data_IF_915920820031
#
_entry.id   IF_915920820031
#
_cell.length_a   1.000
_cell.length_b   1.000
_cell.length_c   1.000
_cell.angle_alpha   90.00
_cell.angle_beta   90.00
_cell.angle_gamma   90.00
#
_symmetry.space_group_name_H-M   'P 1'
#
loop_
_entity.id
_entity.type
_entity.pdbx_description
1 polymer ?
#
# COMPACT_ATOMS: atom_id res chain seq x y z
N UNK A 1 0.23 -2.64 9.98
CA UNK A 1 -0.56 -3.23 9.73
C UNK A 1 -1.90 -3.19 10.17
N UNK A 2 -2.92 -2.72 9.81
CA UNK A 2 -4.01 -2.92 10.43
C UNK A 2 -5.17 -4.02 10.23
N UNK A 3 -5.54 -4.40 11.64
CA UNK A 3 -5.99 -5.58 11.70
C UNK A 3 -7.38 -5.33 12.31
N UNK A 4 -8.95 -6.06 11.49
CA UNK A 4 -9.62 -5.69 11.53
C UNK A 4 -10.63 -7.48 12.07
N UNK A 5 -11.75 -7.33 12.68
CA UNK A 5 -12.51 -8.83 13.06
C UNK A 5 -13.94 -7.90 12.35
N UNK A 6 -14.00 -8.53 10.95
CA UNK A 6 -15.47 -7.80 10.89
C UNK A 6 -16.36 -9.26 10.60
N UNK A 7 -17.09 -9.31 10.86
CA UNK A 7 -18.85 -9.73 10.89
C UNK A 7 -19.49 -9.64 10.39
N UNK A 8 -20.43 -10.86 9.54
CA UNK A 8 -21.78 -10.62 8.77
C UNK A 8 -22.81 -9.96 9.78
N UNK A 9 -23.23 -9.00 9.48
CA UNK A 9 -24.70 -8.37 10.49
C UNK A 9 -25.44 -9.76 10.32
N UNK A 10 -25.57 -10.54 9.34
CA UNK A 10 -26.63 -11.82 9.10
C UNK A 10 -26.63 -12.94 9.66
N UNK A 11 -27.33 -13.21 10.44
CA UNK A 11 -27.00 -14.86 10.75
C UNK A 11 -26.63 -15.71 10.17
N UNK A 12 -25.92 -17.02 10.11
CA UNK A 12 -25.79 -17.67 8.99
C UNK A 12 -27.16 -18.95 9.10
N UNK A 13 -27.80 -20.18 8.45
CA UNK A 13 -28.81 -20.88 8.37
C UNK A 13 -28.59 -21.29 10.10
N UNK A 14 -27.69 -21.27 10.80
CA UNK A 14 -28.03 -21.94 12.15
C UNK A 14 -28.13 -21.12 13.27
N UNK A 15 -28.27 -19.16 12.39
CA UNK A 15 -28.12 -18.34 13.84
C UNK A 15 -27.08 -18.42 14.45
N UNK A 16 -25.89 -18.83 13.64
CA UNK A 16 -24.41 -18.34 14.00
C UNK A 16 -24.20 -16.89 13.71
N UNK A 17 -23.25 -15.81 14.29
CA UNK A 17 -23.04 -15.20 13.56
C UNK A 17 -21.57 -15.12 13.11
N UNK A 18 -21.52 -15.15 12.26
CA UNK A 18 -19.67 -15.43 11.04
C UNK A 18 -18.86 -14.41 11.11
N UNK A 19 -17.41 -14.28 12.21
CA UNK A 19 -16.61 -13.42 11.75
C UNK A 19 -14.87 -13.68 11.68
N UNK A 20 -14.51 -12.72 10.87
CA UNK A 20 -13.00 -13.22 10.18
C UNK A 20 -11.97 -11.88 10.47
N UNK A 21 -11.19 -12.26 10.61
CA UNK A 21 -9.83 -11.59 10.94
C UNK A 21 -9.10 -11.07 9.29
N UNK A 22 -8.94 -9.89 9.45
CA UNK A 22 -8.26 -9.53 8.03
C UNK A 22 -7.21 -8.74 8.59
N UNK A 23 -5.86 -8.39 7.98
CA UNK A 23 -4.91 -7.80 8.11
C UNK A 23 -4.87 -6.83 6.86
N UNK A 24 -4.54 -5.35 6.83
CA UNK A 24 -4.59 -4.50 5.86
C UNK A 24 -3.14 -4.25 5.88
N UNK A 25 -2.62 -3.73 5.00
CA UNK A 25 -3.19 -3.89 3.63
C UNK A 25 -2.94 -5.38 2.64
N UNK A 26 -3.92 -5.88 2.41
CA UNK A 26 -4.21 -7.40 1.36
C UNK A 26 -4.42 -6.63 -0.03
N UNK A 27 -4.37 -8.24 -0.38
CA UNK A 27 -4.82 -8.45 -2.06
C UNK A 27 -5.90 -8.82 -1.98
N UNK A 28 -6.40 -8.54 -3.34
CA UNK A 28 -7.90 -8.04 -3.36
C UNK A 28 -8.37 -10.08 -3.74
N UNK A 29 -7.49 -11.40 -4.00
CA UNK A 29 -8.16 -12.66 -3.64
C UNK A 29 -8.03 -12.75 -1.92
N UNK A 30 -7.30 -11.97 -0.98
CA UNK A 30 -7.48 -12.17 0.04
C UNK A 30 -8.65 -11.60 0.31
N UNK A 31 -8.99 -10.62 0.58
CA UNK A 31 -10.50 -10.18 0.76
C UNK A 31 -11.46 -10.71 0.32
N UNK A 32 -11.23 -11.39 -0.73
CA UNK A 32 -12.51 -11.89 -1.35
C UNK A 32 -12.65 -13.36 -0.55
N UNK A 33 -11.58 -13.74 -0.07
CA UNK A 33 -11.70 -15.03 0.32
C UNK A 33 -12.13 -15.28 1.95
N UNK A 34 -11.88 -13.45 2.57
CA UNK A 34 -12.45 -13.61 3.82
C UNK A 34 -13.94 -12.99 3.74
N UNK A 35 -14.29 -12.58 2.73
CA UNK A 35 -15.77 -12.06 2.25
C UNK A 35 -16.26 -13.22 2.38
N UNK A 36 -16.00 -14.57 2.15
CA UNK A 36 -16.58 -16.08 1.48
C UNK A 36 -16.34 -16.53 2.96
N UNK A 37 -15.45 -16.55 3.90
CA UNK A 37 -15.49 -17.44 5.12
C UNK A 37 -16.87 -16.72 5.76
N UNK A 38 -17.04 -15.39 5.89
CA UNK A 38 -18.41 -15.32 6.50
C UNK A 38 -19.69 -14.64 6.15
N UNK A 39 -20.16 -15.74 4.44
CA UNK A 39 -20.80 -16.16 4.04
C UNK A 39 -20.91 -14.76 3.38
N UNK A 40 -20.31 -13.75 2.43
CA UNK A 40 -20.83 -13.06 1.79
C UNK A 40 -19.94 -12.92 0.31
N UNK A 41 -20.70 -12.26 -0.65
CA UNK A 41 -19.76 -12.38 -2.12
C UNK A 41 -18.70 -11.35 -2.01
N UNK A 42 -18.45 -10.61 -1.31
CA UNK A 42 -17.21 -9.09 -1.54
C UNK A 42 -17.52 -8.43 -0.47
N UNK A 43 -16.77 -7.04 -0.48
CA UNK A 43 -16.88 -6.25 0.83
C UNK A 43 -17.42 -4.73 0.81
N UNK A 44 -17.78 -4.61 -0.85
CA UNK A 44 -18.22 -3.16 -1.63
C UNK A 44 -19.44 -2.95 -1.86
N UNK A 45 -20.71 -4.08 -1.11
CA UNK A 45 -22.01 -3.65 -0.71
C UNK A 45 -22.52 -4.27 -0.03
N UNK A 46 -21.61 -4.91 1.23
CA UNK A 46 -22.22 -6.02 2.09
C UNK A 46 -22.68 -5.82 3.70
N UNK A 47 -23.77 -6.30 3.98
CA UNK A 47 -23.99 -6.29 5.14
C UNK A 47 -22.87 -6.87 6.20
N UNK A 48 -21.88 -6.33 6.32
CA UNK A 48 -20.81 -6.34 7.53
C UNK A 48 -20.66 -5.29 8.36
N UNK A 49 -20.57 -5.63 9.38
CA UNK A 49 -19.70 -4.29 10.34
C UNK A 49 -18.10 -5.00 11.31
N UNK A 50 -17.12 -3.89 11.20
CA UNK A 50 -15.80 -3.80 11.95
C UNK A 50 -16.30 -4.22 13.73
N UNK A 51 -16.23 -5.76 14.06
CA UNK A 51 -16.24 -5.72 15.41
C UNK A 51 -15.40 -5.31 16.64
N UNK A 52 -14.11 -5.06 15.68
CA UNK A 52 -12.96 -5.25 16.52
C UNK A 52 -11.73 -5.17 15.84
N UNK A 53 -10.67 -4.36 16.47
CA UNK A 53 -9.48 -3.61 15.25
C UNK A 53 -8.16 -4.22 16.25
N UNK A 54 -7.05 -3.48 16.05
CA UNK A 54 -5.87 -3.28 15.86
C UNK A 54 -4.98 -2.44 15.60
N UNK A 55 -4.73 -1.12 15.67
CA UNK A 55 -3.88 -0.28 14.61
C UNK A 55 -2.49 -0.12 15.15
N UNK A 56 -2.07 -0.40 15.88
CA UNK A 56 -0.66 -0.52 16.63
C UNK A 56 -0.37 0.96 16.72
N UNK A 57 0.46 1.18 16.04
CA UNK A 57 1.21 2.93 15.87
C UNK A 57 0.07 3.95 15.73
N UNK A 58 -1.16 3.54 15.02
CA UNK A 58 -2.31 4.22 14.03
C UNK A 58 -3.67 3.70 15.51
N UNK A 59 -3.32 4.01 16.92
CA UNK A 59 -4.51 3.48 17.07
C UNK A 59 -5.42 4.32 17.67
N UNK A 60 -5.20 5.38 17.09
CA UNK A 60 -6.05 6.44 17.49
C UNK A 60 -7.44 6.75 16.29
N UNK A 61 -7.11 6.10 15.52
CA UNK A 61 -7.90 5.93 13.95
C UNK A 61 -9.09 5.28 14.41
N UNK A 62 -9.27 4.25 15.80
CA UNK A 62 -10.55 3.51 16.11
C UNK A 62 -11.63 4.98 16.74
N UNK A 63 -11.08 6.06 16.64
CA UNK A 63 -11.86 6.49 17.11
C UNK A 63 -12.54 7.94 15.84
N UNK A 64 -11.95 6.95 14.99
CA UNK A 64 -11.93 7.89 13.46
C UNK A 64 -12.91 7.07 12.26
N UNK A 65 -12.90 5.37 12.69
CA UNK A 65 -13.29 4.27 11.99
C UNK A 65 -14.73 4.08 12.67
N UNK A 66 -15.87 4.10 11.39
CA UNK A 66 -16.84 3.41 11.98
C UNK A 66 -17.17 2.89 11.59
N UNK A 67 -18.01 1.27 12.59
CA UNK A 67 -18.18 0.02 12.29
C UNK A 67 -18.50 -0.20 11.25
N UNK A 68 -18.87 0.58 10.05
CA UNK A 68 -19.59 0.55 8.83
C UNK A 68 -18.73 1.08 8.19
N UNK A 69 -17.15 1.11 8.22
CA UNK A 69 -16.92 1.46 7.33
C UNK A 69 -16.00 0.92 6.00
N UNK A 70 -15.66 1.41 4.99
CA UNK A 70 -15.69 0.21 3.62
C UNK A 70 -14.25 0.15 3.92
N UNK A 71 -14.63 -1.39 4.00
CA UNK A 71 -12.62 -2.32 4.21
C UNK A 71 -11.77 -1.99 2.89
N UNK A 72 -12.26 -1.80 1.61
CA UNK A 72 -11.53 -1.16 0.42
C UNK A 72 -10.54 -0.19 0.80
N UNK A 73 -11.62 0.99 1.13
CA UNK A 73 -11.03 2.21 1.62
C UNK A 73 -9.96 2.14 3.22
N UNK A 74 -10.40 1.32 4.01
CA UNK A 74 -9.33 1.13 4.41
C UNK A 74 -8.23 0.16 3.92
N UNK A 75 -8.09 -0.74 3.09
CA UNK A 75 -7.52 -1.11 2.76
C UNK A 75 -5.91 -0.18 1.63
N UNK A 76 -6.96 1.15 1.08
CA UNK A 76 -5.94 1.81 0.52
C UNK A 76 -5.59 2.64 1.56
N UNK A 77 -6.00 3.07 2.59
CA UNK A 77 -5.40 3.86 4.10
C UNK A 77 -4.19 2.94 3.97
N UNK A 78 -4.55 1.61 4.62
CA UNK A 78 -3.16 0.57 4.86
C UNK A 78 -1.85 0.47 3.62
N UNK A 79 -2.42 0.71 2.51
CA UNK A 79 -1.27 0.89 1.71
C UNK A 79 -0.24 1.77 1.63
N UNK A 80 -1.13 3.14 2.05
CA UNK A 80 -0.43 4.16 1.96
C UNK A 80 0.77 4.30 3.41
N UNK A 81 0.05 3.64 4.48
CA UNK A 81 0.80 3.32 5.54
C UNK A 81 1.86 2.76 5.39
N UNK A 82 2.07 2.06 4.49
CA UNK A 82 3.65 1.25 4.32
C UNK A 82 4.54 2.25 3.65
N UNK A 83 3.95 3.21 2.77
CA UNK A 83 5.20 3.95 2.20
C UNK A 83 5.97 5.11 3.16
N UNK A 84 4.90 5.18 3.99
CA UNK A 84 5.29 6.37 5.40
C UNK A 84 6.81 5.93 5.73
N UNK A 85 7.46 7.01 6.37
CA UNK A 85 8.22 7.36 7.24
C UNK A 85 8.10 7.45 8.61
N UNK A 86 8.66 7.48 9.94
CA UNK A 86 8.32 7.72 11.02
C UNK A 86 7.48 8.83 11.41
N UNK A 87 8.09 9.91 10.78
CA UNK A 87 7.80 11.52 10.50
C UNK A 87 6.70 11.43 9.90
N UNK A 88 6.27 11.11 8.83
CA UNK A 88 4.75 10.85 8.00
C UNK A 88 3.67 10.12 8.76
N UNK A 89 4.41 9.27 9.56
CA UNK A 89 3.19 8.62 10.78
C UNK A 89 2.90 9.14 11.70
N UNK A 90 3.97 9.99 12.32
CA UNK A 90 3.68 11.26 13.67
C UNK A 90 3.02 11.99 13.35
N UNK A 91 3.52 12.90 12.26
CA UNK A 91 2.08 14.11 11.82
C UNK A 91 0.82 13.55 11.40
N UNK A 92 0.84 12.66 10.48
CA UNK A 92 -0.29 11.94 10.51
C UNK A 92 -1.13 11.49 11.68
N UNK A 93 -0.69 11.16 12.72
CA UNK A 93 -1.23 11.20 13.50
C UNK A 93 -1.93 12.44 14.44
N UNK A 94 -0.75 13.44 14.27
CA UNK A 94 -1.27 15.21 14.62
C UNK A 94 -2.55 15.76 14.07
N UNK A 95 -2.55 15.11 12.93
CA UNK A 95 -3.55 15.40 11.92
C UNK A 95 -4.74 15.04 12.66
N UNK A 96 -4.69 14.25 13.17
CA UNK A 96 -6.44 13.50 13.81
C UNK A 96 -6.29 14.00 15.28
N UNK A 97 -5.26 14.77 15.54
CA UNK A 97 -5.35 15.04 17.27
C UNK A 97 -7.08 15.91 17.55
N UNK A 98 -7.30 17.31 16.61
CA UNK A 98 -8.40 17.60 16.94
C UNK A 98 -9.55 18.05 15.99
N UNK A 99 -9.07 16.73 14.84
CA UNK A 99 -10.17 16.86 13.87
C UNK A 99 -11.88 16.21 14.65
N UNK A 100 -12.83 17.29 13.72
CA UNK A 100 -14.17 17.01 14.51
C UNK A 100 -14.67 15.28 13.70
N UNK A 101 -15.86 16.01 13.46
CA UNK A 101 -16.24 14.40 12.22
C UNK A 101 -15.65 14.28 10.89
N UNK A 102 -14.70 13.64 11.29
CA UNK A 102 -14.07 12.60 9.73
C UNK A 102 -14.20 11.76 9.29
N UNK A 103 -14.08 11.52 7.92
CA UNK A 103 -14.64 10.24 7.21
C UNK A 103 -13.28 9.81 6.89
N UNK A 104 -13.78 8.61 6.28
CA UNK A 104 -12.66 7.67 6.03
C UNK A 104 -11.76 8.17 4.80
N UNK A 105 -12.54 8.76 4.03
CA UNK A 105 -12.18 9.39 2.61
C UNK A 105 -11.45 10.76 3.10
N UNK A 106 -11.48 11.44 4.17
CA UNK A 106 -10.73 12.93 4.48
C UNK A 106 -9.39 11.94 4.99
N UNK A 107 -9.32 11.01 5.76
CA UNK A 107 -7.93 10.36 6.29
C UNK A 107 -7.47 9.81 5.21
N UNK A 108 -8.15 9.39 3.95
CA UNK A 108 -7.16 8.99 2.65
C UNK A 108 -6.61 10.23 2.67
N UNK A 109 -7.22 11.34 1.83
CA UNK A 109 -7.14 12.58 0.62
C UNK A 109 -5.86 12.84 2.07
N UNK A 110 -5.99 13.03 3.25
CA UNK A 110 -4.57 13.61 4.30
C UNK A 110 -3.31 12.33 3.99
N UNK A 111 -3.92 11.43 4.19
CA UNK A 111 -2.68 10.25 3.87
C UNK A 111 -1.74 10.26 2.26
N UNK A 112 -2.83 11.18 1.42
CA UNK A 112 -2.22 11.20 0.18
C UNK A 112 -1.42 12.59 0.24
N UNK A 113 -1.97 13.48 1.12
CA UNK A 113 -1.04 15.21 0.98
C UNK A 113 0.42 15.10 1.67
N UNK A 114 -0.06 14.25 2.51
CA UNK A 114 1.61 13.88 3.14
C UNK A 114 2.77 13.11 2.63
N UNK A 115 2.49 12.33 1.73
CA UNK A 115 3.15 11.71 1.12
C UNK A 115 3.88 12.71 -0.04
N UNK A 116 3.01 13.29 -0.67
CA UNK A 116 3.71 14.10 -1.61
C UNK A 116 4.12 15.61 -1.40
N UNK A 117 4.36 15.59 -0.19
CA UNK A 117 5.33 16.56 0.33
C UNK A 117 3.89 18.63 0.54
N UNK A 118 2.97 17.79 0.29
CA UNK A 118 1.83 18.82 0.24
C UNK A 118 1.54 19.86 1.48
N UNK A 119 1.84 19.22 2.66
CA UNK A 119 1.37 19.85 3.31
C UNK A 119 3.18 20.06 4.29
N UNK A 120 2.97 21.15 4.61
CA UNK A 120 4.19 21.88 6.10
C UNK A 120 3.55 21.83 7.17
N UNK A 121 4.08 21.10 8.05
CA UNK A 121 4.23 21.50 9.80
C UNK A 121 5.34 22.76 9.95
N UNK A 122 4.39 23.73 10.74
CA UNK A 122 4.91 24.50 11.22
C UNK A 122 5.06 24.33 12.94
N UNK A 123 6.33 23.35 13.64
CA UNK A 123 6.65 22.82 14.52
C UNK A 123 6.92 24.16 15.69
N UNK A 124 6.17 23.82 16.80
CA UNK A 124 6.10 25.42 17.75
C UNK A 124 5.24 26.04 17.30
N UNK A 125 4.18 25.91 16.94
CA UNK A 125 3.12 27.12 16.13
C UNK A 125 1.91 26.16 16.89
N UNK A 126 1.22 27.35 18.19
CA UNK A 126 0.32 26.61 18.46
C UNK A 126 -1.13 27.78 18.85
N UNK A 127 -0.82 28.72 18.64
CA UNK A 127 -1.88 30.01 18.17
C UNK A 127 -1.61 31.18 16.83
N UNK A 128 -2.90 31.77 17.14
CA UNK A 128 -2.72 32.36 15.71
C UNK A 128 -1.30 33.39 16.03
N UNK A 129 -1.46 33.78 17.08
CA UNK A 129 -0.16 34.93 17.76
C UNK A 129 0.98 34.33 17.22
N UNK A 130 1.83 33.01 17.82
CA UNK A 130 2.86 32.16 17.11
C UNK A 130 2.63 31.94 15.25
N UNK A 131 1.49 31.86 15.07
CA UNK A 131 1.91 31.34 13.33
C UNK A 131 1.79 32.65 12.53
N UNK A 132 1.17 34.02 12.91
CA UNK A 132 1.61 35.35 12.56
C UNK A 132 2.99 35.85 13.04
N UNK A 133 3.51 35.50 14.01
CA UNK A 133 4.66 35.60 14.08
C UNK A 133 5.77 35.20 13.03
N UNK A 134 5.27 33.16 13.03
CA UNK A 134 6.27 32.67 12.03
C UNK A 134 6.11 32.96 10.86
N UNK A 135 4.70 33.38 10.29
CA UNK A 135 5.06 34.39 8.88
C UNK A 135 5.44 35.07 8.48
N UNK A 136 5.36 36.22 9.23
CA UNK A 136 6.02 37.70 8.73
C UNK A 136 7.83 37.29 9.52
N UNK A 137 8.15 36.51 9.78
CA UNK A 137 9.77 36.26 9.94
C UNK A 137 9.81 35.64 8.34
N UNK A 138 8.79 34.56 7.94
CA UNK A 138 9.76 34.26 6.72
C UNK A 138 9.28 34.86 5.47
N UNK A 139 8.60 35.39 5.55
CA UNK A 139 7.49 36.43 4.55
C UNK A 139 8.49 37.83 4.10
N UNK A 140 8.71 38.09 5.58
CA UNK A 140 9.18 39.63 5.53
C UNK A 140 10.88 39.75 6.58
N UNK A 141 11.41 38.83 6.54
CA UNK A 141 12.92 38.83 7.21
C UNK A 141 13.82 40.10 7.35
N UNK A 142 13.68 40.86 6.23
CA UNK A 142 14.31 42.07 6.09
C UNK A 142 13.19 43.68 6.83
N UNK A 143 12.10 43.27 7.73
CA UNK A 143 11.30 44.50 8.26
C UNK A 143 12.25 45.00 9.34
N UNK A 144 11.89 46.08 9.57
CA UNK A 144 13.08 47.14 10.53
C UNK A 144 11.80 46.71 11.85
N UNK A 145 13.24 46.90 13.00
CA UNK A 145 12.55 46.22 14.28
C UNK A 145 11.25 47.13 14.88
N UNK A 146 11.35 48.84 14.69
CA UNK A 146 10.68 49.46 14.95
C UNK A 146 8.97 49.38 14.27
N UNK A 147 9.10 48.40 13.10
CA UNK A 147 7.68 47.73 12.40
C UNK A 147 7.56 46.76 13.25
N UNK A 148 8.51 45.59 13.18
CA UNK A 148 7.98 44.29 13.78
C UNK A 148 6.84 44.42 15.06
N UNK A 149 7.37 45.22 16.20
CA UNK A 149 7.40 45.45 17.32
C UNK A 149 5.48 46.22 17.51
N UNK A 150 5.03 46.26 15.91
CA UNK A 150 4.01 47.31 16.44
C UNK A 150 2.90 46.26 15.50
N UNK A 151 3.23 45.17 14.95
CA UNK A 151 2.18 44.31 13.94
C UNK A 151 1.14 43.56 14.91
N UNK A 152 0.10 43.50 14.25
CA UNK A 152 -0.57 42.47 15.34
C UNK A 152 -0.73 41.51 14.86
N UNK A 153 0.10 40.55 15.36
CA UNK A 153 0.11 38.96 14.75
C UNK A 153 -1.03 37.94 15.01
N UNK A 154 -1.95 38.25 16.25
CA UNK A 154 -2.71 37.49 15.55
C UNK A 154 -3.76 37.30 14.55
N UNK A 155 -3.73 38.88 14.17
CA UNK A 155 -4.89 39.49 13.20
C UNK A 155 -4.20 39.32 11.93
N UNK A 156 -2.91 38.69 11.70
CA UNK A 156 -1.69 38.34 10.50
C UNK A 156 -2.15 36.77 10.33
N UNK A 157 -2.18 35.99 12.03
CA UNK A 157 -2.46 34.54 11.66
C UNK A 157 -3.31 34.24 11.60
N UNK A 158 -4.76 35.03 11.88
CA UNK A 158 -6.25 34.53 11.38
C UNK A 158 -5.98 34.65 10.08
N UNK A 159 -5.73 36.11 9.01
CA UNK A 159 -5.46 36.08 7.33
C UNK A 159 -5.04 34.62 7.20
N UNK A 160 -3.90 34.24 7.54
CA UNK A 160 -3.08 33.32 6.98
C UNK A 160 -3.65 32.07 7.22
N UNK A 161 -4.37 31.38 8.45
CA UNK A 161 -4.87 30.44 8.70
C UNK A 161 -6.31 30.30 7.69
N UNK A 162 -6.91 31.37 7.33
CA UNK A 162 -7.87 31.19 6.79
C UNK A 162 -7.39 31.22 5.06
N UNK A 163 -6.48 31.66 4.62
CA UNK A 163 -6.02 31.64 3.26
C UNK A 163 -5.24 30.26 3.04
N UNK A 164 -4.58 29.80 3.69
CA UNK A 164 -4.16 28.42 3.89
C UNK A 164 -4.73 27.21 4.22
N UNK A 165 -5.93 27.05 4.57
CA UNK A 165 -7.15 26.55 5.21
C UNK A 165 -6.10 25.36 6.39
N UNK A 166 -5.12 25.83 7.13
CA UNK A 166 -4.29 25.02 8.29
C UNK A 166 -5.00 24.73 9.68
N UNK A 167 -4.35 23.77 10.25
CA UNK A 167 -5.24 23.26 11.43
C UNK A 167 -4.00 23.40 12.42
N UNK A 168 -4.34 24.03 13.77
CA UNK A 168 -3.46 24.17 14.75
C UNK A 168 -3.58 22.03 15.46
N UNK A 169 -2.27 21.91 15.57
CA UNK A 169 -2.34 20.41 16.29
C UNK A 169 -1.48 20.29 17.53
N UNK A 170 -1.41 18.94 18.32
CA UNK A 170 -0.59 19.04 19.19
C UNK A 170 1.18 19.04 18.43
N UNK A 171 1.57 18.90 17.17
CA UNK A 171 2.76 18.88 16.14
C UNK A 171 3.01 20.06 16.07
N UNK A 172 2.51 20.93 16.03
CA UNK A 172 2.45 22.75 15.66
C UNK A 172 0.92 22.78 14.20
N UNK A 173 1.34 24.42 13.97
CA UNK A 173 0.86 24.41 12.78
C UNK A 173 0.83 23.32 11.56
N UNK A 174 -0.42 23.08 11.04
CA UNK A 174 -0.15 22.33 9.81
C UNK A 174 -0.81 22.89 8.72
N UNK A 175 -0.39 23.09 8.01
CA UNK A 175 -1.23 24.07 5.85
C UNK A 175 -0.40 23.05 5.02
N UNK A 176 -1.24 23.97 4.43
CA UNK A 176 -1.00 23.45 3.10
C UNK A 176 -0.06 23.95 2.09
N UNK A 177 1.19 23.22 1.87
CA UNK A 177 2.41 23.82 0.79
C UNK A 177 1.90 24.41 -0.76
N UNK A 178 0.62 24.06 -1.40
CA UNK A 178 0.39 24.39 -2.63
C UNK A 178 -0.97 24.91 -2.11
N UNK A 179 -1.34 26.22 -3.10
CA UNK A 179 -2.13 27.29 -3.31
C UNK A 179 -3.59 26.51 -3.71
N UNK A 180 -3.61 25.31 -3.98
CA UNK A 180 -4.81 24.15 -4.16
C UNK A 180 -4.42 22.69 -4.17
N UNK A 181 -4.97 22.17 -3.14
CA UNK A 181 -4.86 20.93 -3.43
C UNK A 181 -6.40 20.26 -3.48
N UNK A 182 -6.38 19.67 -5.26
CA UNK A 182 -7.17 18.44 -5.82
C UNK A 182 -7.06 17.40 -4.35
N UNK A 183 -8.66 17.22 -4.24
CA UNK A 183 -9.36 16.23 -3.88
C UNK A 183 -8.97 14.65 -4.26
N UNK A 184 -7.62 14.53 -3.96
CA UNK A 184 -6.78 12.84 -4.66
C UNK A 184 -8.20 11.30 -4.61
N UNK A 185 -8.66 11.34 -3.88
CA UNK A 185 -9.88 10.17 -3.10
C UNK A 185 -11.61 11.08 -3.11
N UNK A 186 -12.47 10.72 -4.20
CA UNK A 186 -13.84 11.49 -4.29
C UNK A 186 -14.85 10.52 -3.99
N UNK A 187 -14.20 9.21 -3.55
CA UNK A 187 -15.32 8.40 -3.19
C UNK A 187 -15.52 7.52 -4.54
N UNK A 188 -15.01 7.44 -5.55
CA UNK A 188 -15.57 6.98 -6.51
C UNK A 188 -14.66 6.23 -7.70
N UNK A 189 -13.30 6.73 -7.39
CA UNK A 189 -12.15 6.36 -8.08
C UNK A 189 -11.28 5.48 -7.53
N UNK A 190 -11.66 4.97 -5.91
CA UNK A 190 -11.17 3.84 -5.63
C UNK A 190 -10.17 2.87 -5.85
N UNK A 191 -10.86 2.50 -7.24
CA UNK A 191 -10.25 1.03 -7.73
C UNK A 191 -8.63 1.55 -8.82
N UNK A 192 -9.00 2.88 -9.02
CA UNK A 192 -7.75 3.46 -10.07
C UNK A 192 -6.42 3.47 -8.87
N UNK A 193 -7.17 4.22 -7.94
CA UNK A 193 -6.02 4.61 -6.70
C UNK A 193 -5.31 3.29 -6.12
N UNK A 194 -6.13 2.31 -5.36
CA UNK A 194 -5.92 1.22 -5.35
C UNK A 194 -4.84 0.40 -6.76
N UNK A 195 -5.02 0.41 -7.90
CA UNK A 195 -3.87 0.14 -8.86
C UNK A 195 -2.74 1.02 -8.97
N UNK A 196 -2.98 1.91 -9.08
CA UNK A 196 -1.30 3.04 -9.09
C UNK A 196 -0.85 2.59 -7.22
N UNK A 197 -0.94 1.87 -6.73
CA UNK A 197 -0.29 2.39 -5.16
C UNK A 197 -0.08 1.02 -5.30
N UNK A 198 -0.40 -0.44 -6.16
CA UNK A 198 -0.27 -1.47 -6.15
C UNK A 198 1.29 -1.40 -7.03
N UNK A 199 0.98 -0.52 -8.36
CA UNK A 199 2.03 -0.73 -9.45
C UNK A 199 2.94 0.40 -8.35
N UNK A 200 3.33 1.28 -7.98
CA UNK A 200 3.92 2.12 -6.82
C UNK A 200 5.17 0.81 -5.77
N UNK A 201 4.52 0.08 -5.44
CA UNK A 201 4.30 -0.49 -4.71
C UNK A 201 5.37 -1.73 -5.82
N UNK A 202 5.40 -2.00 -7.11
CA UNK A 202 6.44 -2.90 -7.80
C UNK A 202 7.12 -2.11 -8.03
N UNK A 203 6.98 -1.17 -8.27
CA UNK A 203 8.22 -0.58 -8.89
C UNK A 203 9.13 -0.03 -7.85
N UNK A 204 9.00 0.18 -6.80
CA UNK A 204 9.76 0.06 -5.16
C UNK A 204 10.41 -1.69 -5.10
N UNK A 205 9.69 -2.07 -5.06
CA UNK A 205 10.56 -3.60 -5.25
C UNK A 205 11.41 -4.88 -6.02
N UNK A 206 11.12 -3.57 -7.26
CA UNK A 206 12.42 -3.85 -8.02
C UNK A 206 13.21 -3.07 -8.14
N UNK A 207 13.37 -2.39 -7.64
CA UNK A 207 14.54 -1.33 -7.29
C UNK A 207 15.50 -1.34 -6.01
N UNK A 208 14.81 -2.12 -5.50
CA UNK A 208 15.65 -2.89 -4.09
C UNK A 208 16.24 -4.46 -4.49
N UNK A 209 15.90 -4.76 -5.44
CA UNK A 209 16.35 -6.68 -5.42
C UNK A 209 15.83 -6.91 -4.82
N UNK A 210 15.47 -6.95 -3.73
CA UNK A 210 15.22 -8.27 -2.57
C UNK A 210 13.26 -8.89 -3.41
N UNK A 211 13.46 -10.29 -3.14
CA UNK A 211 12.25 -11.00 -3.29
C UNK A 211 11.54 -10.87 -2.12
N UNK A 212 10.19 -10.70 -2.20
CA UNK A 212 8.64 -10.78 -0.99
C UNK A 212 9.28 -12.40 -0.94
N UNK A 213 8.24 -12.57 0.45
CA UNK A 213 7.98 -14.58 0.82
C UNK A 213 7.73 -14.94 -0.07
N UNK A 214 6.57 -14.45 -0.45
CA UNK A 214 5.56 -14.90 -1.74
C UNK A 214 6.59 -15.54 -2.75
N UNK A 215 7.62 -14.45 -2.89
CA UNK A 215 8.27 -14.46 -4.85
C UNK A 215 9.78 -15.80 -4.55
N UNK A 216 9.48 -15.47 -2.89
CA UNK A 216 10.71 -16.33 -2.41
C UNK A 216 10.05 -18.23 -2.64
N UNK A 217 8.99 -18.28 -2.28
CA UNK A 217 8.34 -19.48 -2.47
C UNK A 217 7.90 -19.96 -3.91
N UNK A 218 7.71 -19.12 -4.53
CA UNK A 218 6.84 -19.06 -5.70
C UNK A 218 8.58 -19.30 -6.68
N UNK A 219 9.07 -18.57 -6.34
CA UNK A 219 10.92 -18.94 -6.69
C UNK A 219 10.98 -20.70 -6.68
N UNK A 220 11.50 -20.95 -5.35
CA UNK A 220 11.73 -22.39 -4.97
C UNK A 220 10.82 -22.95 -5.95
N UNK A 221 9.81 -22.71 -6.39
CA UNK A 221 8.29 -23.94 -7.37
C UNK A 221 8.83 -23.46 -8.79
N UNK A 222 9.31 -22.88 -9.28
CA UNK A 222 9.97 -22.88 -10.49
C UNK A 222 11.19 -23.68 -10.70
N UNK A 223 12.12 -23.31 -9.36
CA UNK A 223 13.30 -24.28 -9.73
C UNK A 223 13.21 -25.82 -9.36
N UNK A 224 12.27 -26.15 -8.88
CA UNK A 224 11.73 -27.90 -8.71
C UNK A 224 11.58 -28.07 -10.01
N UNK A 225 10.78 -27.16 -10.46
CA UNK A 225 10.24 -27.19 -12.09
C UNK A 225 11.36 -27.01 -13.26
N UNK A 226 12.51 -26.58 -13.01
CA UNK A 226 13.72 -26.37 -14.12
C UNK A 226 14.13 -27.65 -13.29
N UNK A 227 14.38 -28.17 -12.12
CA UNK A 227 15.40 -29.26 -12.04
C UNK A 227 14.84 -31.03 -12.71
N UNK A 228 13.04 -30.48 -12.93
CA UNK A 228 12.64 -31.77 -13.15
C UNK A 228 12.55 -31.45 -14.62
N UNK A 229 12.81 -30.86 -15.18
CA UNK A 229 12.89 -30.53 -16.55
C UNK A 229 14.00 -31.22 -17.13
N UNK A 230 14.96 -30.58 -16.56
CA UNK A 230 16.83 -30.64 -16.44
C UNK A 230 16.94 -32.27 -16.54
N UNK A 231 16.19 -32.92 -15.37
CA UNK A 231 16.25 -34.29 -14.99
C UNK A 231 15.36 -35.79 -16.53
N UNK A 232 14.33 -34.69 -17.12
CA UNK A 232 14.00 -35.17 -17.61
C UNK A 232 15.06 -35.53 -18.82
N UNK A 233 15.45 -34.07 -19.71
CA UNK A 233 16.12 -34.17 -20.68
C UNK A 233 17.40 -34.59 -20.45
N UNK A 234 17.90 -35.24 -19.12
CA UNK A 234 19.07 -35.87 -18.98
C UNK A 234 19.25 -36.96 -18.98
N UNK A 235 17.55 -38.21 -18.75
CA UNK A 235 17.36 -39.09 -18.85
C UNK A 235 16.73 -39.65 -19.88
N UNK A 236 15.70 -39.02 -20.75
CA UNK A 236 15.07 -39.19 -22.02
C UNK A 236 15.57 -38.16 -23.18
N UNK A 237 16.29 -37.43 -22.90
CA UNK A 237 16.90 -36.60 -23.96
C UNK A 237 15.62 -36.10 -24.78
N UNK A 238 15.78 -36.29 -26.35
CA UNK A 238 14.69 -36.43 -27.42
C UNK A 238 13.18 -36.45 -27.18
N UNK A 239 13.14 -37.53 -26.09
CA UNK A 239 11.89 -37.80 -26.06
C UNK A 239 11.30 -37.24 -24.59
N UNK A 240 11.81 -36.50 -23.87
CA UNK A 240 11.00 -35.62 -23.10
C UNK A 240 10.52 -33.99 -23.94
N UNK A 241 10.54 -33.99 -24.93
CA UNK A 241 10.57 -32.46 -25.71
C UNK A 241 8.99 -32.20 -25.19
N UNK A 242 7.89 -33.06 -24.55
CA UNK A 242 6.51 -32.89 -25.09
C UNK A 242 6.46 -32.38 -23.39
N UNK A 243 7.14 -33.32 -22.89
CA UNK A 243 6.99 -33.02 -21.02
C UNK A 243 7.02 -31.62 -20.47
N UNK A 244 8.77 -31.32 -21.40
CA UNK A 244 9.59 -29.94 -20.72
C UNK A 244 8.71 -29.13 -21.35
N UNK A 245 7.90 -29.14 -22.83
CA UNK A 245 7.19 -27.78 -23.35
C UNK A 245 5.99 -27.90 -22.37
N UNK A 246 5.51 -28.57 -21.51
CA UNK A 246 4.07 -28.52 -20.51
C UNK A 246 5.21 -27.63 -19.00
N UNK A 247 5.75 -28.49 -19.19
CA UNK A 247 7.00 -27.47 -17.85
C UNK A 247 7.15 -26.04 -17.96
N UNK A 248 7.54 -25.74 -19.14
CA UNK A 248 8.02 -24.63 -19.55
C UNK A 248 6.34 -23.46 -19.55
N UNK A 249 5.87 -23.45 -19.97
CA UNK A 249 4.71 -23.39 -20.00
C UNK A 249 3.88 -23.22 -18.70
N UNK A 250 4.06 -24.03 -17.54
CA UNK A 250 3.72 -23.81 -16.40
C UNK A 250 4.43 -23.15 -15.66
N UNK A 251 5.61 -22.80 -15.68
CA UNK A 251 6.79 -22.00 -15.26
C UNK A 251 6.63 -20.61 -16.25
N UNK A 252 6.32 -20.52 -17.20
CA UNK A 252 5.82 -19.08 -18.00
C UNK A 252 4.48 -18.30 -17.35
N UNK A 253 3.46 -19.72 -17.16
CA UNK A 253 2.12 -19.23 -16.42
C UNK A 253 2.52 -18.69 -15.01
N UNK A 254 3.13 -19.42 -14.15
CA UNK A 254 3.75 -18.55 -12.92
C UNK A 254 4.35 -17.32 -13.14
N UNK A 255 5.17 -17.15 -13.87
CA UNK A 255 6.10 -15.88 -14.08
C UNK A 255 5.13 -14.75 -14.23
N UNK A 256 3.97 -15.60 -15.10
CA UNK A 256 2.94 -14.39 -15.64
C UNK A 256 2.16 -13.70 -14.75
N UNK A 257 1.59 -15.05 -13.96
CA UNK A 257 0.51 -14.48 -12.87
C UNK A 257 0.36 -14.06 -11.75
N UNK A 258 1.88 -14.36 -11.36
CA UNK A 258 3.18 -13.31 -10.40
C UNK A 258 3.58 -12.10 -11.07
N UNK A 259 3.47 -12.18 -11.83
CA UNK A 259 4.31 -10.74 -12.28
C UNK A 259 5.78 -11.22 -12.00
N UNK A 260 6.58 -11.92 -12.13
CA UNK A 260 7.52 -12.28 -11.88
C UNK A 260 8.73 -11.77 -13.15
N UNK A 261 10.18 -11.83 -12.62
CA UNK A 261 10.89 -11.62 -14.13
C UNK A 261 11.05 -12.42 -15.19
N UNK A 262 11.15 -11.72 -16.23
CA UNK A 262 11.11 -13.07 -17.08
C UNK A 262 12.63 -13.59 -17.26
N UNK A 263 13.66 -13.40 -17.07
CA UNK A 263 14.88 -13.54 -16.63
C UNK A 263 14.49 -14.94 -16.41
N UNK A 264 13.60 -15.24 -14.74
CA UNK A 264 13.54 -16.81 -14.54
C UNK A 264 13.33 -17.72 -15.31
N UNK A 265 12.12 -17.42 -16.68
CA UNK A 265 12.42 -18.08 -18.04
C UNK A 265 13.11 -18.46 -19.09
N UNK A 266 13.88 -17.40 -18.78
CA UNK A 266 15.30 -17.25 -19.81
C UNK A 266 16.30 -18.70 -19.46
N UNK A 267 16.40 -18.49 -17.88
CA UNK A 267 17.01 -19.16 -17.28
C UNK A 267 16.68 -20.66 -17.41
N UNK A 268 15.33 -20.74 -17.35
CA UNK A 268 14.94 -22.49 -17.36
C UNK A 268 15.14 -22.95 -18.87
N UNK A 269 14.78 -22.17 -19.91
CA UNK A 269 15.06 -22.41 -21.09
C UNK A 269 16.76 -22.92 -21.30
N UNK A 270 17.64 -22.03 -20.61
CA UNK A 270 18.80 -22.15 -20.55
C UNK A 270 19.57 -23.52 -20.21
N UNK A 271 19.01 -23.31 -18.55
CA UNK A 271 19.47 -24.75 -18.25
C UNK A 271 19.34 -26.20 -18.76
N UNK A 272 18.05 -26.06 -19.22
CA UNK A 272 17.30 -27.37 -20.08
C UNK A 272 17.80 -27.52 -21.07
N UNK A 273 17.67 -26.79 -22.06
CA UNK A 273 19.18 -26.57 -23.61
C UNK A 273 20.01 -26.93 -23.40
N UNK A 274 21.19 -26.34 -22.43
CA UNK A 274 22.71 -27.23 -22.32
C UNK A 274 22.68 -28.67 -22.04
N UNK A 275 21.54 -29.29 -21.68
CA UNK A 275 21.58 -30.67 -21.11
C UNK A 275 21.37 -31.11 -22.15
N UNK A 276 20.29 -30.89 -23.25
CA UNK A 276 19.60 -31.63 -24.58
C UNK A 276 20.36 -31.59 -25.33
N UNK A 277 21.60 -30.26 -25.34
CA UNK A 277 22.93 -30.91 -26.41
C UNK A 277 24.17 -31.39 -26.08
N UNK A 278 24.12 -31.80 -24.84
CA UNK A 278 25.18 -32.46 -23.85
C UNK A 278 24.51 -34.07 -24.33
N UNK A 279 23.70 -34.88 -24.34
CA UNK A 279 23.08 -35.68 -24.93
C UNK A 279 22.87 -35.95 -26.08
N UNK A 280 22.53 -35.25 -26.81
CA UNK A 280 22.80 -35.14 -28.59
C UNK A 280 24.50 -35.63 -28.93
N UNK A 281 25.26 -35.36 -28.20
CA UNK A 281 26.70 -35.38 -28.52
C UNK A 281 26.99 -36.83 -28.36
N UNK A 282 26.84 -37.34 -27.02
CA UNK A 282 26.83 -38.37 -26.71
C UNK A 282 26.63 -39.87 -27.40
N UNK A 283 25.15 -39.77 -27.67
CA UNK A 283 24.50 -40.39 -28.51
C UNK A 283 24.93 -40.97 -29.88
N UNK A 284 25.57 -39.34 -30.31
CA UNK A 284 26.42 -39.47 -31.71
C UNK A 284 27.87 -40.09 -31.70
N UNK A 285 28.10 -40.57 -30.69
CA UNK A 285 29.68 -40.96 -30.52
C UNK A 285 29.26 -42.33 -30.60
N UNK A 286 28.58 -42.82 -29.71
CA UNK A 286 28.45 -44.80 -29.93
C UNK A 286 27.13 -44.53 -31.53
N UNK A 287 27.83 -44.30 -32.50
CA UNK A 287 27.70 -45.02 -33.66
C UNK A 287 28.68 -44.44 -34.80
N UNK A 288 29.60 -45.31 -34.73
CA UNK A 288 30.79 -46.01 -35.16
C UNK A 288 31.71 -47.30 -34.96
#
# INVERSE_FOLDING_TARGET
MLKLIISNTQKDEHGQQLAVHVELPAAEETLQKAAGEIGLSDFDNSGYEIIGHSFGKYEDLQNHIPGGANINELNLLAHKFKGFTEEQAEDFMSLLTDCGDITVKDLINKAYYLEDDSYEIWHGVTDLDELGHRFVEEKAPDLPEEIFENIDYEDVGYDVQSNDHGEFTNAGYIRNSNEVVDEVYDGTNLIDLIAKEREKQKSLKSKDGSLSKEDVMIKATIDGLTATAVEKACVLGVEATEDIGELRKTVAELIRFWSLDERWLEQFDMEVQTVMEGTVQQSGMQIN
#
